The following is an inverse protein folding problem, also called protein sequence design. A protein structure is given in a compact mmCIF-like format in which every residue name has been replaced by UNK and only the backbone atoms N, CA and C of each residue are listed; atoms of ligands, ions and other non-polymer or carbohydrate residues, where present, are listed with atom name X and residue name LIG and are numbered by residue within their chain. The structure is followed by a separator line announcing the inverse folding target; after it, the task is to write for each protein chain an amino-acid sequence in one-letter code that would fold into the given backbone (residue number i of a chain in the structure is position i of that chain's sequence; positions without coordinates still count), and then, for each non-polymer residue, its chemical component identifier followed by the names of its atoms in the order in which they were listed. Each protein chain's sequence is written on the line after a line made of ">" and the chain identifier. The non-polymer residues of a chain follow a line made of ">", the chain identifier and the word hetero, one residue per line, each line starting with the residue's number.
data_IF_787274114167
#
_entry.id   IF_787274114167
#
_cell.length_a   1.000
_cell.length_b   1.000
_cell.length_c   1.000
_cell.angle_alpha   90.00
_cell.angle_beta   90.00
_cell.angle_gamma   90.00
#
_symmetry.space_group_name_H-M   'P 1'
#
loop_
_entity.id
_entity.type
_entity.pdbx_description
1 polymer ?
#
# COMPACT_ATOMS: atom_id res chain seq x y z
N UNK A 1 -31.19 9.37 11.16
CA UNK A 1 -29.98 8.55 10.43
C UNK A 1 -28.82 9.62 10.90
N UNK A 2 -27.67 8.33 11.76
CA UNK A 2 -26.50 8.97 11.75
C UNK A 2 -25.43 9.13 10.59
N UNK A 3 -24.67 9.61 10.56
CA UNK A 3 -24.15 10.24 9.60
C UNK A 3 -23.23 9.10 8.90
N UNK A 4 -22.71 8.05 8.11
CA UNK A 4 -22.13 7.29 8.23
C UNK A 4 -20.28 7.84 8.39
N UNK A 5 -20.13 8.52 7.89
CA UNK A 5 -18.57 9.48 8.06
C UNK A 5 -18.23 9.82 9.79
N UNK A 6 -19.08 10.15 10.51
CA UNK A 6 -19.30 10.45 11.41
C UNK A 6 -18.72 8.99 12.75
N UNK A 7 -20.03 8.04 12.18
CA UNK A 7 -19.61 6.49 12.69
C UNK A 7 -18.44 5.81 12.57
N UNK A 8 -17.96 6.54 11.70
CA UNK A 8 -16.10 5.87 11.60
C UNK A 8 -15.29 7.16 11.85
N UNK A 9 -15.62 7.91 12.37
CA UNK A 9 -15.14 9.11 13.17
C UNK A 9 -13.91 10.19 11.89
N UNK A 10 -15.18 9.84 10.89
CA UNK A 10 -14.16 10.48 9.97
C UNK A 10 -14.96 11.75 9.05
N UNK A 11 -14.12 12.47 8.37
CA UNK A 11 -14.73 13.37 7.68
C UNK A 11 -14.94 13.21 6.28
N UNK A 12 -16.16 13.72 5.75
CA UNK A 12 -17.03 13.56 4.35
C UNK A 12 -15.86 13.42 3.20
N UNK A 13 -14.89 14.19 3.39
CA UNK A 13 -13.54 14.07 2.82
C UNK A 13 -12.18 12.73 2.44
N UNK A 14 -13.27 12.39 3.52
CA UNK A 14 -12.17 10.65 3.99
C UNK A 14 -12.18 9.86 2.78
N UNK A 15 -10.86 9.68 2.31
CA UNK A 15 -10.44 8.79 0.96
C UNK A 15 -10.97 7.16 1.15
N UNK A 16 -10.74 6.19 0.25
CA UNK A 16 -11.19 4.56 0.31
C UNK A 16 -10.55 3.83 1.76
N UNK A 17 -9.00 3.99 1.69
CA UNK A 17 -8.07 3.62 1.99
C UNK A 17 -8.22 4.13 3.72
N UNK A 18 -8.58 5.30 4.20
CA UNK A 18 -9.09 6.18 5.11
C UNK A 18 -10.80 5.27 5.99
N UNK A 19 -11.17 5.01 5.01
CA UNK A 19 -12.47 4.57 5.15
C UNK A 19 -12.50 2.80 5.53
N UNK A 20 -11.39 2.41 5.04
CA UNK A 20 -11.21 0.75 5.20
C UNK A 20 -10.51 0.50 6.55
N UNK A 21 -9.59 1.88 6.83
CA UNK A 21 -8.88 1.60 7.90
C UNK A 21 -9.86 2.28 9.48
N UNK A 22 -10.52 2.94 9.33
CA UNK A 22 -11.07 3.19 10.13
C UNK A 22 -12.14 2.47 10.96
N UNK A 23 -12.59 1.74 9.84
CA UNK A 23 -13.44 0.08 10.43
C UNK A 23 -12.25 -0.47 10.95
N UNK A 24 -11.76 -1.30 10.36
CA UNK A 24 -10.41 -2.02 10.98
C UNK A 24 -10.47 -1.81 12.54
N UNK A 25 -10.09 -0.46 12.78
CA UNK A 25 -9.79 -0.09 13.95
C UNK A 25 -10.77 -0.22 14.84
N UNK A 26 -11.63 0.35 14.40
CA UNK A 26 -13.08 0.45 15.34
C UNK A 26 -13.26 -1.34 15.71
N UNK A 27 -14.10 -2.06 14.35
CA UNK A 27 -14.63 -3.57 14.44
C UNK A 27 -13.17 -4.37 15.41
N UNK A 28 -11.85 -4.11 15.55
CA UNK A 28 -11.12 -4.55 16.54
C UNK A 28 -11.66 -3.91 18.02
N UNK A 29 -12.17 -3.07 17.91
CA UNK A 29 -12.61 -2.86 19.44
C UNK A 29 -13.89 -2.73 19.76
N UNK A 30 -14.51 -2.98 18.88
CA UNK A 30 -16.43 -3.59 19.08
C UNK A 30 -16.60 -4.65 18.89
N UNK A 31 -16.00 -5.60 18.37
CA UNK A 31 -15.92 -6.75 18.27
C UNK A 31 -16.19 -7.57 19.78
N UNK A 32 -17.78 -8.32 19.48
CA UNK A 32 -18.55 -8.73 20.62
C UNK A 32 -17.63 -10.19 21.23
N UNK A 33 -17.02 -10.95 20.91
CA UNK A 33 -15.66 -11.36 21.51
C UNK A 33 -14.89 -10.75 22.28
N UNK A 34 -14.57 -9.86 22.28
CA UNK A 34 -13.01 -9.10 22.37
C UNK A 34 -14.18 -7.87 24.04
N UNK A 35 -14.77 -7.69 23.70
CA UNK A 35 -15.48 -6.48 24.53
C UNK A 35 -16.89 -6.78 25.27
N UNK A 36 -17.23 -7.98 24.94
CA UNK A 36 -18.94 -7.92 25.44
C UNK A 36 -19.84 -6.84 24.82
N UNK A 37 -19.11 -6.34 23.81
CA UNK A 37 -19.98 -5.01 23.23
C UNK A 37 -21.35 -5.42 22.56
N UNK A 38 -21.76 -4.53 23.13
CA UNK A 38 -23.37 -4.16 21.98
C UNK A 38 -23.23 -4.44 20.55
N UNK A 39 -23.78 -5.90 20.15
CA UNK A 39 -23.70 -6.04 18.87
C UNK A 39 -24.48 -5.20 18.24
N UNK A 40 -24.91 -4.37 18.60
CA UNK A 40 -25.89 -3.38 17.20
C UNK A 40 -25.12 -2.08 16.96
N UNK A 41 -23.99 -1.62 17.96
CA UNK A 41 -22.79 -1.01 17.59
C UNK A 41 -22.44 -1.75 16.59
N UNK A 42 -21.82 -2.92 16.16
CA UNK A 42 -20.83 -3.57 15.34
C UNK A 42 -21.79 -3.53 14.32
N UNK A 43 -23.02 -3.73 14.21
CA UNK A 43 -23.93 -3.46 13.32
C UNK A 43 -24.26 -2.21 12.65
N UNK A 44 -24.30 -1.53 13.28
CA UNK A 44 -24.23 0.31 13.54
C UNK A 44 -22.42 0.31 12.81
N UNK A 45 -21.68 0.31 13.00
CA UNK A 45 -20.53 0.58 12.09
C UNK A 45 -20.65 -0.52 10.81
N UNK A 46 -20.30 -1.84 11.39
CA UNK A 46 -20.61 -2.26 9.27
C UNK A 46 -21.51 -1.98 8.31
N UNK A 47 -22.91 -1.43 9.05
CA UNK A 47 -24.08 -0.92 8.12
C UNK A 47 -22.90 0.73 7.51
N UNK A 48 -22.59 1.46 8.17
CA UNK A 48 -22.00 2.73 8.08
C UNK A 48 -20.58 2.46 6.95
N UNK A 49 -20.06 1.36 7.16
CA UNK A 49 -18.76 0.66 6.65
C UNK A 49 -19.22 0.66 5.23
N UNK A 50 -20.31 0.17 5.21
CA UNK A 50 -21.16 -1.21 3.92
C UNK A 50 -21.57 0.01 2.82
N UNK A 51 -22.05 1.13 3.54
CA UNK A 51 -22.64 2.07 2.66
C UNK A 51 -21.76 2.98 2.09
N UNK A 52 -20.56 3.50 2.47
CA UNK A 52 -19.66 3.99 2.34
C UNK A 52 -18.92 3.44 1.12
N UNK A 53 -18.46 2.15 1.19
CA UNK A 53 -18.40 1.30 -0.14
C UNK A 53 -18.70 1.54 -0.93
N UNK A 54 -20.08 1.10 -0.75
CA UNK A 54 -20.78 1.29 -1.93
C UNK A 54 -21.51 2.78 -3.23
N UNK A 55 -21.16 3.47 -1.89
CA UNK A 55 -20.88 4.91 -2.24
C UNK A 55 -19.83 5.21 -3.22
N UNK A 56 -18.30 4.53 -2.74
CA UNK A 56 -17.37 5.02 -3.56
C UNK A 56 -17.31 3.80 -4.84
N UNK A 57 -17.16 2.75 -4.74
CA UNK A 57 -17.40 1.54 -5.83
C UNK A 57 -18.95 2.59 -7.07
N UNK A 58 -19.89 2.90 -6.56
CA UNK A 58 -20.73 3.84 -7.66
C UNK A 58 -19.71 5.21 -8.37
N UNK A 59 -19.09 5.75 -7.81
CA UNK A 59 -18.30 6.92 -7.71
C UNK A 59 -17.45 5.92 -8.83
N UNK A 60 -16.67 5.63 -8.58
CA UNK A 60 -15.61 5.03 -9.69
C UNK A 60 -16.34 4.36 -10.74
N UNK A 61 -17.36 3.56 -10.57
CA UNK A 61 -18.31 3.28 -11.50
C UNK A 61 -18.41 4.53 -12.67
N UNK A 62 -19.07 5.05 -12.14
CA UNK A 62 -19.83 6.99 -12.78
C UNK A 62 -18.58 7.35 -13.42
N UNK A 63 -16.99 7.80 -12.82
CA UNK A 63 -16.14 7.75 -13.46
C UNK A 63 -15.59 7.19 -14.84
N UNK A 64 -15.95 5.90 -14.94
CA UNK A 64 -15.16 5.16 -15.71
C UNK A 64 -16.11 4.35 -16.74
N UNK A 65 -16.78 4.35 -17.00
CA UNK A 65 -18.20 4.30 -17.69
C UNK A 65 -19.06 5.52 -18.65
N UNK A 66 -18.11 5.39 -19.84
CA UNK A 66 -18.36 6.38 -21.14
C UNK A 66 -20.13 6.26 -21.09
N UNK A 67 -20.80 5.22 -21.60
CA UNK A 67 -21.96 5.08 -21.51
C UNK A 67 -22.67 3.93 -21.27
N UNK A 68 -23.75 3.68 -19.95
CA UNK A 68 -24.19 2.70 -19.68
C UNK A 68 -25.04 1.80 -20.79
N UNK A 69 -24.93 1.17 -21.38
CA UNK A 69 -26.10 0.37 -22.07
C UNK A 69 -27.20 -0.20 -21.06
N UNK A 70 -28.56 -0.16 -21.17
CA UNK A 70 -29.55 -0.35 -20.91
C UNK A 70 -29.61 -1.41 -19.38
N UNK A 71 -30.51 -1.00 -18.51
CA UNK A 71 -30.55 -2.35 -17.53
C UNK A 71 -30.51 -3.92 -17.67
N UNK A 72 -29.66 -4.10 -16.87
CA UNK A 72 -29.14 -5.44 -16.56
C UNK A 72 -27.13 -5.40 -17.28
N UNK A 73 -26.47 -3.76 -17.44
CA UNK A 73 -25.35 -4.13 -17.53
C UNK A 73 -24.26 -4.51 -16.46
N UNK A 74 -24.03 -6.23 -16.45
CA UNK A 74 -22.61 -6.16 -15.52
C UNK A 74 -21.70 -6.09 -15.82
N UNK A 75 -20.84 -5.13 -15.19
CA UNK A 75 -19.67 -4.04 -15.80
C UNK A 75 -17.96 -5.26 -15.45
N UNK A 76 -18.34 -6.03 -14.29
CA UNK A 76 -17.05 -6.67 -14.62
C UNK A 76 -16.79 -7.90 -16.06
N UNK A 77 -18.56 -8.16 -15.82
CA UNK A 77 -17.78 -9.14 -17.43
C UNK A 77 -17.60 -8.45 -18.59
N UNK A 78 -18.08 -7.19 -18.91
CA UNK A 78 -17.56 -6.45 -19.67
C UNK A 78 -16.22 -6.01 -19.67
N UNK A 79 -15.58 -6.04 -18.39
CA UNK A 79 -14.30 -5.54 -18.81
C UNK A 79 -13.51 -7.15 -18.65
N UNK A 80 -13.59 -8.22 -18.56
CA UNK A 80 -12.87 -9.34 -18.07
C UNK A 80 -12.91 -9.66 -19.92
N UNK A 81 -14.06 -9.25 -20.73
CA UNK A 81 -13.78 -9.79 -21.98
C UNK A 81 -13.05 -8.28 -22.93
N UNK A 82 -12.70 -7.78 -22.34
CA UNK A 82 -11.30 -6.78 -22.81
C UNK A 82 -10.04 -6.68 -22.65
N UNK A 83 -9.30 -6.91 -23.28
CA UNK A 83 -7.39 -7.25 -23.49
C UNK A 83 -6.50 -5.88 -23.71
N UNK A 84 -7.70 -4.59 -23.97
CA UNK A 84 -6.61 -3.54 -23.40
C UNK A 84 -6.30 -2.94 -21.76
N UNK A 85 -4.95 -2.43 -21.63
CA UNK A 85 -4.01 -2.15 -20.57
C UNK A 85 -5.43 -1.62 -19.82
N UNK A 86 -5.73 -0.63 -20.00
CA UNK A 86 -7.01 0.22 -19.15
C UNK A 86 -8.51 -0.49 -18.34
N UNK A 87 -8.65 -1.40 -19.64
CA UNK A 87 -9.58 -2.37 -18.67
C UNK A 87 -9.25 -3.57 -17.69
N UNK A 88 -8.13 -3.50 -18.32
CA UNK A 88 -7.29 -4.35 -17.11
C UNK A 88 -7.03 -4.10 -16.15
N UNK A 89 -6.59 -2.32 -16.21
CA UNK A 89 -5.92 -1.98 -14.92
C UNK A 89 -7.39 -1.71 -14.01
N UNK A 90 -8.38 -1.15 -14.77
CA UNK A 90 -9.68 -1.24 -14.17
C UNK A 90 -10.34 -1.98 -13.44
N UNK A 91 -9.87 -3.54 -13.89
CA UNK A 91 -10.57 -4.76 -13.35
C UNK A 91 -9.69 -5.02 -11.58
N UNK A 92 -8.90 -4.83 -11.85
CA UNK A 92 -7.47 -4.93 -10.95
C UNK A 92 -8.44 -4.09 -9.72
N UNK A 93 -8.74 -2.88 -9.45
CA UNK A 93 -9.24 -2.00 -8.48
C UNK A 93 -10.80 -2.25 -8.34
N UNK A 94 -11.37 -2.86 -9.49
CA UNK A 94 -12.62 -3.06 -9.38
C UNK A 94 -13.03 -4.66 -8.83
N UNK A 95 -12.47 -5.72 -8.37
CA UNK A 95 -12.15 -6.98 -8.13
C UNK A 95 -11.78 -6.42 -6.87
N UNK A 96 -10.92 -5.52 -6.38
CA UNK A 96 -10.15 -5.42 -5.01
C UNK A 96 -11.40 -4.58 -4.04
N UNK A 97 -12.08 -3.87 -5.00
CA UNK A 97 -13.49 -3.29 -3.80
C UNK A 97 -14.77 -3.96 -4.10
N UNK A 98 -14.96 -5.21 -4.48
CA UNK A 98 -15.83 -6.06 -4.64
C UNK A 98 -15.84 -7.58 -3.70
N UNK A 99 -14.66 -7.58 -2.83
CA UNK A 99 -14.23 -8.87 -2.11
C UNK A 99 -13.48 -9.79 -3.32
N UNK A 100 -12.89 -9.55 -3.90
CA UNK A 100 -12.04 -10.50 -5.26
C UNK A 100 -10.97 -9.87 -4.76
N UNK A 101 -10.00 -10.04 -3.70
CA UNK A 101 -8.88 -9.52 -3.63
C UNK A 101 -7.94 -10.78 -4.30
N UNK A 102 -7.96 -11.87 -4.09
CA UNK A 102 -7.31 -12.72 -4.83
C UNK A 102 -7.32 -12.05 -6.53
N UNK A 103 -8.01 -12.35 -7.80
CA UNK A 103 -8.09 -12.14 -8.65
C UNK A 103 -7.56 -10.46 -9.26
N UNK A 104 -7.71 -9.77 -8.14
CA UNK A 104 -7.36 -8.12 -7.81
C UNK A 104 -6.14 -8.16 -7.52
N UNK A 105 -5.27 -9.00 -7.20
CA UNK A 105 -3.91 -9.46 -7.11
C UNK A 105 -2.88 -9.98 -7.99
N UNK A 106 -3.84 -10.95 -8.52
CA UNK A 106 -3.35 -12.01 -9.26
C UNK A 106 -3.28 -11.44 -11.06
N UNK A 107 -3.67 -11.08 -11.18
CA UNK A 107 -4.18 -9.64 -12.55
C UNK A 107 -3.16 -8.66 -12.47
N UNK A 108 -2.72 -7.89 -10.81
CA UNK A 108 -1.64 -7.23 -10.79
C UNK A 108 -0.62 -7.18 -11.21
N UNK A 109 -0.33 -8.48 -10.60
CA UNK A 109 1.29 -9.39 -10.78
C UNK A 109 1.40 -9.80 -12.22
N UNK A 110 0.24 -10.02 -12.91
CA UNK A 110 0.64 -10.27 -14.57
C UNK A 110 1.22 -8.86 -14.89
N UNK A 111 -0.29 -7.46 -14.89
CA UNK A 111 0.48 -6.43 -15.38
C UNK A 111 1.44 -5.86 -14.72
N UNK A 112 1.98 -6.04 -13.62
CA UNK A 112 3.65 -5.90 -13.49
C UNK A 112 4.66 -6.28 -14.19
N UNK A 113 4.38 -7.54 -15.20
CA UNK A 113 5.09 -7.91 -15.81
C UNK A 113 5.42 -7.43 -17.47
N UNK A 114 4.25 -7.52 -17.83
CA UNK A 114 3.76 -7.11 -18.96
C UNK A 114 3.79 -5.10 -19.15
N UNK A 115 3.47 -4.22 -18.55
CA UNK A 115 3.09 -3.18 -18.80
C UNK A 115 4.21 -2.66 -17.22
N UNK A 116 4.94 -1.09 -18.03
CA UNK A 116 5.38 -0.10 -16.53
C UNK A 116 4.41 -0.02 -15.70
N UNK A 117 5.16 -0.01 -14.28
CA UNK A 117 4.00 0.12 -13.13
C UNK A 117 3.65 2.02 -13.41
N UNK A 118 4.11 2.82 -13.90
CA UNK A 118 4.02 4.25 -13.99
C UNK A 118 2.65 3.96 -15.03
N UNK A 119 2.63 3.22 -15.61
CA UNK A 119 1.66 3.07 -17.24
C UNK A 119 -0.11 2.50 -15.76
N UNK A 120 0.02 1.56 -15.39
CA UNK A 120 -1.25 1.46 -14.34
C UNK A 120 -1.40 2.48 -13.40
N UNK A 121 -0.84 3.79 -13.15
CA UNK A 121 -1.38 4.50 -11.95
C UNK A 121 -1.55 6.17 -13.90
N UNK A 122 -1.44 5.71 -14.82
CA UNK A 122 -1.94 6.66 -15.75
C UNK A 122 -3.13 6.47 -16.39
N UNK A 123 -4.05 5.72 -15.58
CA UNK A 123 -5.47 4.95 -15.99
C UNK A 123 -6.58 5.66 -15.56
N UNK A 124 -5.74 6.05 -13.98
CA UNK A 124 -6.62 6.32 -13.11
C UNK A 124 -6.78 8.46 -12.56
N UNK A 125 -7.69 9.01 -12.31
CA UNK A 125 -7.26 10.09 -11.90
C UNK A 125 -6.46 9.57 -10.54
N UNK A 126 -5.52 10.74 -10.13
CA UNK A 126 -4.06 10.69 -9.00
C UNK A 126 -4.49 10.04 -7.73
N UNK A 127 -6.27 10.64 -7.40
CA UNK A 127 -6.22 10.21 -6.25
C UNK A 127 -7.22 9.34 -5.68
N UNK A 128 -7.92 8.76 -6.93
CA UNK A 128 -8.42 7.73 -7.09
C UNK A 128 -7.46 6.13 -6.67
N UNK A 129 -6.26 6.80 -7.40
CA UNK A 129 -5.49 5.64 -7.95
C UNK A 129 -4.12 5.65 -6.64
N UNK A 130 -4.12 6.91 -5.72
CA UNK A 130 -3.23 6.51 -4.13
C UNK A 130 -3.92 5.91 -3.37
N UNK A 131 -6.07 6.04 -3.48
CA UNK A 131 -6.48 5.30 -2.28
C UNK A 131 -6.51 4.04 -2.70
N UNK A 132 -7.00 3.41 -3.73
CA UNK A 132 -6.67 2.25 -3.93
C UNK A 132 -5.55 1.53 -4.33
N UNK A 133 -4.57 2.30 -4.52
CA UNK A 133 -3.38 1.62 -4.64
C UNK A 133 -2.70 1.50 -3.31
N UNK A 134 -3.00 2.44 -2.17
CA UNK A 134 -2.89 1.93 -0.79
C UNK A 134 -3.50 0.62 -0.42
N UNK A 135 -4.55 0.10 -0.67
CA UNK A 135 -5.62 -0.62 -0.53
C UNK A 135 -4.46 -1.99 -0.90
N UNK A 136 -4.79 -1.67 -1.93
CA UNK A 136 -3.67 -2.98 -2.67
C UNK A 136 -2.50 -3.09 -2.91
N UNK A 137 -1.49 -2.12 -1.88
CA UNK A 137 -0.29 -2.44 -1.26
C UNK A 137 -0.49 -3.11 0.29
N UNK A 138 -1.42 -3.22 0.59
CA UNK A 138 -1.84 -3.82 1.87
C UNK A 138 -2.24 -5.54 1.53
N UNK A 139 -2.87 -5.21 0.41
CA UNK A 139 -2.80 -6.47 0.21
C UNK A 139 -2.36 -7.47 -0.42
N UNK A 140 -1.06 -6.47 -1.16
CA UNK A 140 -0.07 -7.13 -1.67
C UNK A 140 1.31 -7.62 -0.60
N UNK A 141 1.33 -7.00 0.43
CA UNK A 141 1.86 -6.98 1.92
C UNK A 141 1.12 -8.33 2.71
N UNK A 142 -0.18 -8.74 2.66
CA UNK A 142 -0.55 -9.44 2.98
C UNK A 142 -0.14 -10.99 2.62
N UNK A 143 0.07 -10.91 1.48
CA UNK A 143 -0.03 -12.51 0.74
C UNK A 143 1.62 -12.40 0.66
N UNK A 144 2.69 -11.69 1.26
CA UNK A 144 3.92 -12.06 1.22
C UNK A 144 4.55 -11.23 -0.55
N UNK A 145 3.87 -10.57 -0.93
CA UNK A 145 4.14 -9.85 -2.16
C UNK A 145 4.83 -8.56 -2.11
N UNK A 146 5.94 -8.51 -1.41
CA UNK A 146 7.02 -7.35 -0.46
C UNK A 146 7.11 -6.13 -1.59
N UNK A 147 7.81 -6.99 -2.69
CA UNK A 147 8.66 -6.06 -3.79
C UNK A 147 8.10 -5.74 -4.42
N UNK A 148 6.70 -5.84 -4.95
CA UNK A 148 5.47 -4.91 -5.70
C UNK A 148 4.79 -3.79 -4.52
N UNK A 149 4.33 -4.47 -3.14
CA UNK A 149 4.35 -3.79 -2.39
C UNK A 149 4.85 -2.41 -2.52
N UNK A 150 5.74 -2.34 -2.26
CA UNK A 150 6.77 -1.25 -1.85
C UNK A 150 7.20 -0.65 -2.85
N UNK A 151 7.05 -1.15 -4.53
CA UNK A 151 6.99 -0.22 -5.51
C UNK A 151 5.81 0.55 -5.59
N UNK A 152 4.47 0.39 -5.31
CA UNK A 152 3.21 0.66 -4.81
C UNK A 152 3.75 1.77 -4.54
N UNK A 153 3.98 1.64 -2.56
CA UNK A 153 3.55 2.40 -2.25
C UNK A 153 4.74 3.56 -2.21
N UNK A 154 5.52 3.26 -2.99
CA UNK A 154 6.87 4.50 -3.59
C UNK A 154 6.29 5.28 -4.76
N UNK A 155 5.13 5.15 -5.62
CA UNK A 155 4.82 5.50 -6.32
C UNK A 155 3.76 6.69 -5.38
N UNK A 156 2.95 5.83 -4.58
CA UNK A 156 1.54 7.21 -3.95
C UNK A 156 2.91 7.99 -3.12
N UNK A 157 4.02 7.75 -2.38
CA UNK A 157 4.88 8.89 -1.58
C UNK A 157 5.47 9.74 -2.36
N UNK A 158 5.68 9.24 -4.13
CA UNK A 158 6.15 10.50 -4.69
C UNK A 158 5.20 10.65 -4.88
N UNK A 159 4.05 10.73 -5.35
CA UNK A 159 2.66 11.31 -5.58
C UNK A 159 1.99 12.51 -4.55
N UNK A 160 2.20 11.48 -2.95
CA UNK A 160 2.15 12.89 -2.08
C UNK A 160 3.39 13.73 -1.75
N UNK A 161 4.38 13.71 -2.16
CA UNK A 161 5.36 14.36 -2.47
C UNK A 161 5.56 15.60 -3.19
N UNK A 162 4.94 15.59 -3.89
CA UNK A 162 4.20 16.62 -5.23
C UNK A 162 3.26 17.64 -5.04
N UNK A 163 1.84 16.68 -4.88
CA UNK A 163 0.88 17.29 -4.33
C UNK A 163 0.22 16.83 -2.72
N UNK A 164 0.60 17.17 -1.94
CA UNK A 164 -0.37 16.60 -0.30
C UNK A 164 -1.57 16.00 -0.95
N UNK A 165 -2.25 14.58 -0.43
CA UNK A 165 -3.56 14.66 -0.58
C UNK A 165 -3.78 13.80 0.32
N UNK A 166 -3.24 12.69 1.41
CA UNK A 166 -3.26 12.08 2.39
C UNK A 166 -3.67 12.92 3.32
N UNK A 167 -3.13 14.10 3.97
CA UNK A 167 -3.07 15.43 5.43
C UNK A 167 -2.71 13.91 6.05
N UNK A 168 -3.26 14.06 7.07
CA UNK A 168 -3.24 13.18 8.07
C UNK A 168 -3.14 11.63 7.92
N UNK A 169 -3.62 10.69 7.07
CA UNK A 169 -3.28 9.64 7.02
C UNK A 169 -1.92 9.20 6.28
N UNK A 170 -1.31 10.40 5.50
CA UNK A 170 -0.02 9.95 5.09
C UNK A 170 1.00 8.88 6.03
N UNK A 171 0.97 9.49 7.14
CA UNK A 171 1.83 8.72 8.61
C UNK A 171 1.56 6.74 8.46
N UNK A 172 0.55 6.76 7.56
CA UNK A 172 -0.27 5.14 7.62
C UNK A 172 1.02 4.37 6.54
N UNK A 173 0.80 5.36 5.66
CA UNK A 173 1.49 5.00 4.18
C UNK A 173 2.66 4.67 4.50
N UNK A 174 3.47 5.73 4.87
CA UNK A 174 4.64 5.52 5.46
C UNK A 174 5.59 4.57 6.66
N UNK A 175 3.90 4.35 7.66
CA UNK A 175 4.37 3.11 8.64
C UNK A 175 4.59 1.91 8.16
N UNK A 176 3.44 1.49 6.92
CA UNK A 176 3.09 0.34 6.02
C UNK A 176 4.36 -0.08 5.83
N UNK A 177 5.02 1.18 4.75
CA UNK A 177 6.65 0.85 3.62
C UNK A 177 8.01 0.50 4.73
N UNK A 178 7.50 1.56 6.06
CA UNK A 178 8.63 1.17 7.02
C UNK A 178 8.82 0.17 7.51
N UNK A 179 7.39 -0.88 7.73
CA UNK A 179 7.37 -1.83 8.73
C UNK A 179 8.01 -3.44 7.21
N UNK A 180 7.26 -2.80 6.21
CA UNK A 180 8.04 -4.16 4.78
C UNK A 180 9.39 -3.81 4.76
N UNK A 181 10.03 -2.36 4.62
CA UNK A 181 11.67 -2.50 4.48
C UNK A 181 12.32 -3.36 5.40
N UNK A 182 11.98 -2.79 6.44
CA UNK A 182 13.08 -2.92 8.07
C UNK A 182 12.53 -4.87 8.49
N UNK A 183 11.51 -5.38 8.27
CA UNK A 183 11.09 -6.27 8.63
C UNK A 183 10.52 -7.39 8.44
N UNK A 184 10.20 -7.23 6.68
CA UNK A 184 9.77 -8.31 5.27
C UNK A 184 10.20 -8.59 4.31
N UNK A 185 11.60 -7.87 4.28
CA UNK A 185 12.31 -8.46 2.84
C UNK A 185 13.35 -9.36 3.09
N UNK A 186 13.85 -8.36 4.07
CA UNK A 186 15.28 -9.33 3.90
C UNK A 186 14.97 -11.09 4.60
N UNK A 187 15.71 -11.95 3.86
CA UNK A 187 15.95 -13.09 3.46
C UNK A 187 13.67 -13.72 2.41
N UNK A 188 13.44 -13.15 2.13
CA UNK A 188 12.14 -13.63 1.80
C UNK A 188 12.89 -13.37 -0.28
N UNK A 189 13.25 -11.41 -0.28
CA UNK A 189 13.26 -11.25 -1.62
C UNK A 189 14.45 -11.57 -1.62
N UNK A 190 15.44 -11.45 -2.83
CA UNK A 190 16.55 -11.80 -3.56
C UNK A 190 16.98 -10.83 -3.05
N UNK A 191 18.23 -10.93 -2.47
CA UNK A 191 19.42 -9.29 -2.18
C UNK A 191 19.88 -8.34 -2.85
N UNK A 192 19.96 -8.27 -3.96
CA UNK A 192 19.76 -7.24 -5.35
C UNK A 192 18.24 -6.68 -5.05
N UNK A 193 17.56 -7.33 -5.27
CA UNK A 193 16.43 -6.72 -5.33
C UNK A 193 16.00 -6.05 -3.49
N UNK A 194 16.17 -6.48 -2.78
CA UNK A 194 16.19 -5.70 -1.00
C UNK A 194 17.50 -4.84 -1.30
N UNK A 195 17.96 -4.87 -1.40
CA UNK A 195 19.22 -3.82 -1.73
C UNK A 195 18.79 -2.23 -2.40
N UNK A 196 18.25 -2.34 -3.57
CA UNK A 196 17.42 -1.57 -4.82
C UNK A 196 16.48 -0.78 -3.95
N UNK A 197 15.36 -1.77 -3.17
CA UNK A 197 14.46 -0.91 -2.84
C UNK A 197 15.07 -0.29 -1.71
N UNK A 198 15.57 -0.38 -0.77
CA UNK A 198 16.12 0.35 0.55
C UNK A 198 17.33 1.67 -0.49
N UNK A 199 17.59 0.77 -1.55
CA UNK A 199 18.46 2.84 -2.38
C UNK A 199 17.74 3.84 -2.23
N UNK A 200 16.06 3.00 -3.16
CA UNK A 200 15.21 4.05 -3.38
C UNK A 200 14.35 4.68 -2.39
N UNK A 201 14.22 3.82 -1.37
CA UNK A 201 13.76 4.31 0.09
C UNK A 201 14.81 5.66 0.77
N UNK A 202 15.84 5.72 0.38
CA UNK A 202 16.20 6.91 1.17
C UNK A 202 16.50 8.27 0.20
N UNK A 203 15.43 8.17 -0.68
CA UNK A 203 14.92 9.60 -1.25
C UNK A 203 13.56 9.43 -0.74
N UNK A 204 12.95 8.91 0.04
CA UNK A 204 11.15 8.76 0.31
C UNK A 204 11.47 9.54 1.49
N UNK A 205 12.46 10.31 1.85
CA UNK A 205 12.21 11.35 3.21
C UNK A 205 11.72 10.30 4.79
N UNK A 206 11.95 9.07 4.98
CA UNK A 206 11.76 8.67 6.27
C UNK A 206 12.75 9.05 7.66
N UNK A 207 13.61 10.07 7.41
CA UNK A 207 14.08 10.64 8.81
C UNK A 207 15.00 9.72 9.13
N UNK A 208 16.37 10.43 9.69
CA UNK A 208 17.85 9.92 9.72
C UNK A 208 18.07 8.70 10.87
N UNK A 209 17.06 8.23 11.14
CA UNK A 209 17.23 6.73 12.20
C UNK A 209 16.80 5.91 11.62
N UNK A 210 15.55 6.28 10.63
CA UNK A 210 14.82 4.84 9.42
C UNK A 210 15.96 4.82 8.24
N UNK A 211 16.73 5.91 7.95
CA UNK A 211 17.16 5.90 6.96
C UNK A 211 18.69 5.32 6.86
N UNK A 212 18.80 5.27 8.44
CA UNK A 212 20.50 4.70 8.70
C UNK A 212 19.94 2.94 9.49
N UNK A 213 18.87 2.99 9.28
CA UNK A 213 18.86 1.67 9.22
C UNK A 213 18.72 0.90 8.05
N UNK A 214 17.94 1.59 7.35
CA UNK A 214 18.05 0.93 5.72
C UNK A 214 19.47 0.71 5.64
N UNK A 215 20.50 1.90 5.65
CA UNK A 215 21.60 1.35 4.93
C UNK A 215 22.15 0.22 6.16
N UNK A 216 21.82 -0.14 7.45
CA UNK A 216 22.42 -1.17 8.01
C UNK A 216 21.94 -2.63 7.40
N UNK A 217 20.67 -2.46 7.44
CA UNK A 217 20.06 -3.60 6.12
C UNK A 217 21.22 -3.68 4.46
N UNK A 218 21.03 -2.63 3.69
CA UNK A 218 21.99 -2.74 3.06
C UNK A 218 23.05 -3.34 3.08
N UNK A 219 24.13 -2.78 4.11
CA UNK A 219 25.51 -3.03 4.26
C UNK A 219 25.08 -4.84 4.95
N UNK A 220 24.01 -5.57 5.10
CA UNK A 220 24.11 -6.86 5.23
C UNK A 220 23.46 -7.69 4.18
N UNK A 221 22.94 -7.38 3.21
CA UNK A 221 22.78 -7.46 1.63
C UNK A 221 24.04 -7.67 1.01
N UNK A 222 24.76 -6.58 1.30
CA UNK A 222 26.18 -6.64 0.59
C UNK A 222 26.86 -7.94 0.82
N UNK A 223 26.99 -7.51 1.89
CA UNK A 223 28.01 -8.77 2.76
C UNK A 223 27.67 -10.42 2.09
N UNK A 224 26.28 -10.54 2.24
CA UNK A 224 25.73 -11.52 1.69
C UNK A 224 26.33 -12.09 0.22
N UNK A 225 26.40 -10.35 -0.46
CA UNK A 225 26.56 -10.89 -1.88
C UNK A 225 28.28 -10.75 -1.73
N UNK A 226 28.74 -11.08 -1.08
CA UNK A 226 30.36 -10.91 -0.90
C UNK A 226 31.19 -9.32 -1.28
N UNK A 227 30.18 -8.34 -1.39
CA UNK A 227 30.65 -6.78 -1.50
C UNK A 227 30.94 -6.27 -0.60
N UNK A 228 32.50 -6.66 0.39
CA UNK A 228 32.90 -6.13 1.30
C UNK A 228 33.05 -4.42 1.26
N UNK A 229 33.23 -3.88 0.07
CA UNK A 229 33.79 -2.31 0.31
C UNK A 229 32.21 -1.68 0.21
N UNK A 230 31.15 -1.79 -0.42
CA UNK A 230 29.67 -1.19 -0.32
C UNK A 230 29.53 -1.68 1.13
N UNK A 231 29.63 -2.77 1.74
CA UNK A 231 28.98 -2.98 3.08
C UNK A 231 29.42 -1.91 3.79
N UNK A 232 30.74 -1.57 3.93
CA UNK A 232 31.66 -0.99 4.77
C UNK A 232 30.72 0.52 4.28
N UNK A 233 31.21 1.45 3.11
CA UNK A 233 30.46 2.46 3.18
C UNK A 233 28.94 2.38 3.60
N UNK A 234 27.92 1.88 2.91
CA UNK A 234 26.92 1.92 4.11
C UNK A 234 26.95 1.67 5.70
N UNK A 235 27.60 1.19 6.67
CA UNK A 235 27.59 1.51 7.65
C UNK A 235 28.32 2.49 8.07
N UNK A 236 29.67 3.08 7.32
CA UNK A 236 29.98 4.26 7.81
C UNK A 236 28.80 5.39 7.69
N UNK A 237 28.05 5.01 6.49
CA UNK A 237 26.51 6.78 6.43
C UNK A 237 26.02 6.18 7.01
N UNK A 238 25.82 5.06 7.60
CA UNK A 238 24.59 4.81 8.78
C UNK A 238 24.89 5.44 9.91
N UNK A 239 26.21 5.41 10.20
CA UNK A 239 26.94 6.18 11.55
C UNK A 239 26.71 7.68 11.04
N UNK A 240 26.90 8.43 10.37
CA UNK A 240 27.02 9.47 9.94
C UNK A 240 25.41 9.91 10.00
N UNK A 241 24.66 9.53 9.36
CA UNK A 241 22.53 10.08 9.66
C UNK A 241 22.47 10.01 10.90
N UNK A 242 23.17 9.10 11.71
CA UNK A 242 22.83 8.64 13.11
C UNK A 242 23.68 7.47 13.93
N UNK A 243 24.83 8.69 14.69
CA UNK A 243 25.98 8.55 15.72
C UNK A 243 25.19 6.57 16.42
N UNK A 244 24.28 7.04 17.12
CA UNK A 244 23.72 5.68 18.19
C UNK A 244 23.49 4.71 17.26
N UNK A 245 23.88 4.86 15.92
CA UNK A 245 22.77 3.53 15.15
C UNK A 245 23.96 1.87 15.85
N UNK A 246 22.57 1.33 15.97
CA UNK A 246 23.20 -0.17 16.48
C UNK A 246 24.09 -1.10 15.24
N UNK A 247 25.17 -1.28 15.08
CA UNK A 247 25.86 -2.16 13.78
C UNK A 247 25.46 -3.76 14.53
N UNK A 248 25.38 -4.57 13.77
CA UNK A 248 24.96 -6.04 14.29
C UNK A 248 26.90 -6.82 13.99
N UNK A 249 26.94 -7.61 15.34
CA UNK A 249 28.47 -8.44 15.62
C UNK A 249 28.68 -9.17 14.10
N UNK A 250 27.38 -9.30 13.41
CA UNK A 250 28.09 -10.37 12.29
C UNK A 250 28.71 -8.66 10.97
N UNK A 251 28.60 -7.62 11.44
CA UNK A 251 29.13 -6.71 9.98
C UNK A 251 29.82 -5.94 10.88
N UNK A 252 30.49 -6.05 12.07
CA UNK A 252 31.78 -5.28 12.86
C UNK A 252 33.57 -5.44 11.82
N UNK A 253 32.86 -6.70 11.50
CA UNK A 253 34.73 -7.06 10.16
C UNK A 253 34.70 -6.58 9.19
N UNK A 254 33.78 -5.25 9.14
CA UNK A 254 33.54 -4.21 7.79
C UNK A 254 33.32 -2.62 8.14
N UNK A 255 33.41 -2.65 9.78
CA UNK A 255 33.98 -1.20 9.98
C UNK A 255 35.56 -0.83 10.03
#
# INVERSE_FOLDING_TARGET
>A
MQNPYALLGLTPDAGMAEIKRAYRKKAKKLHPDVSGSDAEQFRLLYAAYKALCDERANLFERAFTVQKPRESFNYREWLLQRTDEESRCKLVFWDLMHGREEDAVELFKILNREISACKVASWFPREDFMDYGFILAEELSFRAEFYDAVLLLEQIIVMEQKRPYFKHFFPEVQALTRNILLHRIDGIIHAESAVALWERALDWGFGKKDEAAFLIKMAGAYAKMHNKTLAAVCIAEAKRLNAGQRVPASLRQFM
#
